data_IF_949204153396
#
_entry.id   IF_949204153396
#
_cell.length_a   1.000
_cell.length_b   1.000
_cell.length_c   1.000
_cell.angle_alpha   90.00
_cell.angle_beta   90.00
_cell.angle_gamma   90.00
#
_symmetry.space_group_name_H-M   'P 1'
#
loop_
_entity.id
_entity.type
_entity.pdbx_description
1 polymer ?
#
# COMPACT_ATOMS: atom_id res chain seq x y z
N UNK A 1 -12.53 15.16 -10.46
CA UNK A 1 -13.34 14.80 -11.73
C UNK A 1 -14.82 15.17 -11.00
N UNK A 2 -15.61 15.20 -9.96
CA UNK A 2 -16.49 15.68 -9.45
C UNK A 2 -16.92 16.97 -9.74
N UNK A 3 -15.85 17.99 -9.38
CA UNK A 3 -15.80 19.40 -9.64
C UNK A 3 -15.86 20.15 -11.36
N UNK A 4 -15.77 19.26 -11.91
CA UNK A 4 -16.01 19.82 -13.63
C UNK A 4 -17.44 19.13 -13.93
N UNK A 5 -18.24 18.13 -13.43
CA UNK A 5 -19.86 17.90 -13.75
C UNK A 5 -20.55 18.60 -13.55
N UNK A 6 -20.71 19.47 -12.28
CA UNK A 6 -21.39 20.53 -11.95
C UNK A 6 -21.72 21.31 -12.26
N UNK A 7 -20.60 22.04 -13.10
CA UNK A 7 -20.61 23.21 -13.54
C UNK A 7 -21.14 22.97 -15.33
N UNK A 8 -21.32 21.94 -16.07
CA UNK A 8 -22.19 21.33 -17.24
C UNK A 8 -23.63 21.50 -16.91
N UNK A 9 -23.59 20.82 -15.80
CA UNK A 9 -25.50 20.81 -15.48
C UNK A 9 -26.08 22.18 -15.15
N UNK A 10 -24.94 23.46 -14.71
CA UNK A 10 -25.39 24.37 -14.73
C UNK A 10 -26.05 25.13 -15.75
N UNK A 11 -24.82 25.16 -16.69
CA UNK A 11 -24.67 25.97 -17.97
C UNK A 11 -25.68 25.31 -19.02
N UNK A 12 -26.16 23.97 -18.91
CA UNK A 12 -27.20 23.49 -19.82
C UNK A 12 -28.36 23.93 -19.29
N UNK A 13 -28.94 24.21 -17.80
CA UNK A 13 -29.93 24.73 -17.38
C UNK A 13 -30.15 26.36 -17.22
N UNK A 14 -29.00 27.02 -17.43
CA UNK A 14 -29.18 28.36 -17.85
C UNK A 14 -29.69 28.60 -19.37
N UNK A 15 -29.16 27.56 -20.65
CA UNK A 15 -29.52 27.79 -22.04
C UNK A 15 -30.64 27.77 -22.46
N UNK A 16 -31.38 27.10 -21.43
CA UNK A 16 -32.53 25.99 -21.84
C UNK A 16 -33.48 27.53 -21.35
N UNK A 17 -33.35 28.09 -20.10
CA UNK A 17 -34.45 29.30 -19.86
C UNK A 17 -34.06 30.26 -20.65
N UNK A 18 -32.80 31.17 -21.04
CA UNK A 18 -32.80 31.94 -21.65
C UNK A 18 -34.09 32.00 -23.58
N UNK A 19 -34.08 30.70 -23.59
CA UNK A 19 -34.63 30.69 -24.97
C UNK A 19 -36.09 30.25 -24.92
N UNK A 20 -36.50 29.93 -23.80
CA UNK A 20 -38.19 30.40 -23.53
C UNK A 20 -38.57 31.81 -22.79
N UNK A 21 -37.68 32.83 -22.69
CA UNK A 21 -37.98 34.07 -22.34
C UNK A 21 -37.75 34.97 -24.03
N UNK A 22 -37.37 35.15 -25.14
CA UNK A 22 -37.39 35.71 -25.96
C UNK A 22 -38.03 35.62 -27.45
N UNK A 23 -39.71 34.87 -26.87
CA UNK A 23 -40.49 34.26 -27.88
C UNK A 23 -42.27 34.87 -27.77
N UNK A 24 -42.07 36.21 -27.18
CA UNK A 24 -43.20 36.68 -26.49
C UNK A 24 -43.09 38.16 -26.90
N UNK A 25 -42.81 38.49 -27.63
CA UNK A 25 -42.66 40.27 -28.39
C UNK A 25 -42.29 40.37 -29.62
N UNK A 26 -43.23 40.26 -30.72
CA UNK A 26 -43.48 40.63 -31.75
C UNK A 26 -44.78 39.77 -32.42
N UNK A 27 -45.82 39.61 -32.51
CA UNK A 27 -46.84 40.49 -33.61
C UNK A 27 -48.15 40.45 -33.23
N UNK A 28 -48.55 41.69 -33.19
CA UNK A 28 -50.01 42.36 -33.34
C UNK A 28 -50.34 42.65 -34.60
N UNK A 29 -51.16 42.41 -35.13
CA UNK A 29 -51.78 42.43 -36.79
C UNK A 29 -51.86 41.77 -37.69
N UNK A 30 -52.75 40.31 -38.00
CA UNK A 30 -53.47 40.72 -39.10
C UNK A 30 -54.52 39.57 -38.55
N UNK A 31 -55.34 39.96 -39.93
CA UNK A 31 -56.91 39.55 -39.37
C UNK A 31 -57.18 38.55 -39.41
N UNK A 32 -58.36 37.95 -39.04
CA UNK A 32 -59.20 36.89 -39.42
C UNK A 32 -59.47 35.95 -40.90
N UNK A 33 -58.93 34.87 -40.51
CA UNK A 33 -59.45 33.58 -40.98
C UNK A 33 -60.18 32.53 -40.08
N UNK A 34 -61.43 32.13 -40.00
CA UNK A 34 -61.90 31.36 -39.16
C UNK A 34 -61.46 29.97 -39.94
N UNK A 35 -61.03 29.19 -39.31
CA UNK A 35 -60.58 27.85 -39.72
C UNK A 35 -60.82 26.89 -38.16
N UNK A 36 -61.77 26.61 -38.03
CA UNK A 36 -62.20 25.34 -36.58
C UNK A 36 -61.03 24.17 -37.07
N UNK A 37 -60.04 24.60 -36.28
CA UNK A 37 -58.61 23.50 -36.25
C UNK A 37 -59.26 23.02 -34.47
N UNK A 38 -60.05 21.60 -34.51
CA UNK A 38 -59.92 21.11 -33.20
C UNK A 38 -58.87 20.95 -32.96
N UNK A 39 -58.19 21.65 -31.78
CA UNK A 39 -57.30 21.43 -30.99
C UNK A 39 -57.37 19.91 -30.43
N UNK A 40 -56.95 18.84 -30.71
CA UNK A 40 -56.67 17.70 -29.45
C UNK A 40 -55.61 18.22 -28.61
N UNK A 41 -56.10 18.51 -27.65
CA UNK A 41 -55.58 18.85 -26.24
C UNK A 41 -55.22 17.39 -25.77
N UNK A 42 -53.85 16.88 -25.99
CA UNK A 42 -53.67 15.55 -25.29
C UNK A 42 -54.08 15.48 -23.71
N UNK A 43 -55.05 14.72 -23.67
CA UNK A 43 -55.49 14.54 -22.76
C UNK A 43 -54.52 14.16 -21.35
N UNK A 44 -53.83 15.04 -20.98
CA UNK A 44 -52.82 14.44 -19.43
C UNK A 44 -53.81 13.46 -18.80
N UNK A 45 -53.01 11.82 -18.77
CA UNK A 45 -53.10 10.98 -18.33
C UNK A 45 -52.78 11.63 -16.67
N UNK A 46 -53.37 11.74 -15.37
CA UNK A 46 -52.87 12.22 -14.44
C UNK A 46 -51.84 10.69 -13.87
N UNK A 47 -50.70 10.43 -13.42
CA UNK A 47 -50.30 9.75 -12.81
C UNK A 47 -50.77 9.06 -11.54
N UNK A 48 -51.26 7.97 -11.55
CA UNK A 48 -51.74 7.42 -10.01
C UNK A 48 -50.25 7.60 -9.38
N UNK A 49 -51.15 7.52 -7.86
CA UNK A 49 -50.11 7.35 -6.48
C UNK A 49 -49.28 5.92 -6.62
N UNK A 50 -50.11 4.37 -6.94
CA UNK A 50 -50.04 3.56 -7.03
C UNK A 50 -49.03 2.83 -7.93
N UNK A 51 -49.08 3.58 -9.37
CA UNK A 51 -48.09 3.67 -10.59
C UNK A 51 -46.76 4.24 -9.97
N UNK A 52 -46.64 5.52 -8.85
CA UNK A 52 -45.48 5.69 -8.95
C UNK A 52 -44.98 5.32 -7.83
N UNK A 53 -45.89 4.28 -6.43
CA UNK A 53 -45.18 3.57 -5.66
C UNK A 53 -44.92 2.64 -6.05
N UNK A 54 -45.19 1.62 -7.17
CA UNK A 54 -44.89 0.33 -7.92
C UNK A 54 -43.48 0.81 -7.98
N UNK A 55 -43.21 1.99 -9.09
CA UNK A 55 -42.11 2.42 -9.69
C UNK A 55 -40.88 2.58 -8.88
N UNK A 56 -41.07 3.44 -7.65
CA UNK A 56 -40.23 3.42 -6.43
C UNK A 56 -39.70 1.86 -6.07
N UNK A 57 -40.82 0.99 -5.68
CA UNK A 57 -40.74 -0.27 -4.89
C UNK A 57 -39.82 -0.99 -6.00
N UNK A 58 -39.72 -0.83 -7.16
CA UNK A 58 -39.29 -1.55 -8.17
C UNK A 58 -37.73 -1.02 -8.02
N UNK A 59 -37.32 0.47 -8.04
CA UNK A 59 -36.17 1.05 -8.45
C UNK A 59 -35.38 0.61 -7.12
N UNK A 60 -36.23 0.60 -5.71
CA UNK A 60 -35.67 0.18 -4.36
C UNK A 60 -35.12 -1.05 -4.36
N UNK A 61 -35.57 -2.10 -4.71
CA UNK A 61 -35.33 -3.40 -5.01
C UNK A 61 -33.94 -3.85 -5.74
N UNK A 62 -34.22 -2.95 -6.92
CA UNK A 62 -33.29 -2.93 -7.80
C UNK A 62 -31.77 -2.38 -7.41
N UNK A 63 -32.16 -1.47 -6.58
CA UNK A 63 -30.76 -0.55 -5.94
C UNK A 63 -30.34 -1.86 -4.88
N UNK A 64 -31.24 -2.39 -4.26
CA UNK A 64 -30.62 -3.13 -2.92
C UNK A 64 -29.80 -4.19 -3.41
N UNK A 65 -29.92 -4.94 -4.63
CA UNK A 65 -29.54 -5.97 -4.86
C UNK A 65 -28.26 -5.28 -5.86
N UNK A 66 -28.39 -4.38 -6.67
CA UNK A 66 -26.91 -3.80 -7.21
C UNK A 66 -26.11 -3.26 -6.43
N UNK A 67 -26.13 -2.55 -5.20
CA UNK A 67 -25.44 -1.90 -4.44
C UNK A 67 -24.17 -2.72 -4.09
N UNK A 68 -24.49 -4.12 -2.88
CA UNK A 68 -23.62 -4.65 -2.88
C UNK A 68 -23.07 -5.44 -3.90
N UNK A 69 -23.16 -6.11 -4.80
CA UNK A 69 -22.38 -6.41 -5.79
C UNK A 69 -21.99 -5.55 -6.62
N UNK A 70 -21.83 -4.33 -7.06
CA UNK A 70 -20.91 -3.08 -7.38
C UNK A 70 -19.96 -3.27 -6.62
N UNK A 71 -19.95 -2.59 -5.24
CA UNK A 71 -18.75 -2.50 -4.10
C UNK A 71 -18.00 -4.45 -3.88
N UNK A 72 -18.76 -5.35 -4.58
CA UNK A 72 -17.84 -6.46 -4.40
C UNK A 72 -16.76 -6.63 -5.31
N UNK A 73 -17.48 -6.16 -6.66
CA UNK A 73 -16.56 -6.10 -7.72
C UNK A 73 -15.96 -5.16 -8.10
N UNK A 74 -16.14 -3.89 -7.38
CA UNK A 74 -15.10 -2.54 -7.30
C UNK A 74 -13.48 -3.53 -6.21
N UNK A 75 -14.04 -3.41 -5.08
CA UNK A 75 -12.84 -4.43 -4.30
C UNK A 75 -12.42 -5.80 -5.25
N UNK A 76 -12.82 -6.70 -5.78
CA UNK A 76 -12.23 -7.69 -6.50
C UNK A 76 -11.10 -6.63 -7.29
N UNK A 77 -11.50 -5.96 -8.04
CA UNK A 77 -10.70 -5.32 -9.10
C UNK A 77 -9.54 -4.08 -8.53
N UNK A 78 -9.65 -3.91 -7.17
CA UNK A 78 -8.64 -3.22 -6.60
C UNK A 78 -7.60 -4.59 -5.80
N UNK A 79 -8.26 -5.72 -5.34
CA UNK A 79 -7.53 -6.44 -5.04
C UNK A 79 -6.84 -7.01 -6.30
N UNK A 80 -7.05 -6.84 -7.49
CA UNK A 80 -6.60 -7.75 -8.57
C UNK A 80 -5.59 -6.56 -9.42
N UNK A 81 -5.63 -5.35 -9.05
CA UNK A 81 -4.54 -4.43 -8.96
C UNK A 81 -3.65 -4.38 -8.08
N UNK A 82 -3.48 -4.52 -6.84
CA UNK A 82 -2.67 -4.58 -6.21
C UNK A 82 -1.71 -5.89 -6.23
N UNK A 83 -2.51 -6.77 -6.34
CA UNK A 83 -1.29 -8.22 -7.05
C UNK A 83 -0.84 -8.12 -8.44
N UNK A 84 -1.51 -7.19 -9.37
CA UNK A 84 -0.89 -6.72 -10.29
C UNK A 84 0.67 -5.50 -10.18
N UNK A 85 0.41 -5.17 -8.79
CA UNK A 85 1.80 -4.01 -8.27
C UNK A 85 3.04 -5.24 -8.06
N UNK A 86 2.34 -6.05 -7.46
CA UNK A 86 3.17 -6.82 -6.57
C UNK A 86 3.85 -8.03 -7.61
N UNK A 87 3.54 -8.28 -8.60
CA UNK A 87 3.60 -8.87 -9.76
C UNK A 87 5.30 -8.49 -10.42
N UNK A 88 4.62 -6.68 -10.72
CA UNK A 88 5.53 -5.87 -11.10
C UNK A 88 6.55 -5.66 -10.16
N UNK A 89 6.72 -5.56 -8.84
CA UNK A 89 8.00 -5.65 -8.42
C UNK A 89 8.44 -6.91 -8.32
N UNK A 90 8.12 -8.10 -7.97
CA UNK A 90 8.84 -9.00 -7.97
C UNK A 90 9.50 -8.79 -9.36
N UNK A 91 8.96 -8.80 -10.62
CA UNK A 91 9.44 -8.54 -11.82
C UNK A 91 10.64 -7.77 -12.23
N UNK A 92 10.78 -7.04 -11.43
CA UNK A 92 11.77 -5.77 -11.22
C UNK A 92 12.45 -6.40 -10.09
N UNK A 93 13.01 -7.29 -9.09
CA UNK A 93 13.86 -8.05 -8.15
C UNK A 93 14.34 -8.77 -8.75
N UNK A 94 13.52 -9.86 -9.72
CA UNK A 94 14.03 -10.76 -10.73
C UNK A 94 15.13 -10.24 -11.77
N UNK A 95 14.61 -9.49 -12.10
CA UNK A 95 15.49 -8.06 -13.25
C UNK A 95 16.92 -8.09 -12.48
N UNK A 96 16.55 -7.10 -11.14
CA UNK A 96 18.25 -7.19 -10.13
C UNK A 96 18.86 -7.97 -9.78
N UNK A 97 18.11 -9.60 -9.60
CA UNK A 97 18.85 -10.83 -9.08
C UNK A 97 19.84 -11.22 -10.38
N UNK A 98 19.29 -10.80 -11.75
CA UNK A 98 19.83 -11.15 -12.90
C UNK A 98 21.01 -10.42 -13.44
N UNK A 99 21.08 -9.31 -13.28
CA UNK A 99 21.95 -8.38 -13.24
C UNK A 99 23.04 -8.02 -12.31
N UNK A 100 22.85 -8.19 -10.83
CA UNK A 100 23.88 -8.33 -9.53
C UNK A 100 24.09 -10.09 -9.16
N UNK A 101 22.99 -10.87 -9.81
CA UNK A 101 23.73 -12.25 -8.95
C UNK A 101 22.99 -12.45 -7.92
N UNK A 102 22.11 -10.95 -7.41
CA UNK A 102 21.38 -11.36 -5.40
C UNK A 102 20.11 -10.54 -5.66
N UNK A 103 19.07 -10.50 -4.78
CA UNK A 103 18.02 -9.83 -4.54
C UNK A 103 18.46 -9.27 -3.99
N UNK A 104 17.90 -7.18 -4.42
CA UNK A 104 18.22 -6.20 -3.79
C UNK A 104 18.38 -6.66 -1.77
N UNK A 105 19.14 -5.88 -1.04
CA UNK A 105 18.96 -6.21 0.33
C UNK A 105 17.50 -5.12 0.73
N UNK A 106 17.15 -5.39 1.68
CA UNK A 106 16.41 -4.85 2.65
C UNK A 106 16.17 -3.35 2.47
N UNK A 107 17.46 -3.20 3.35
CA UNK A 107 17.91 -1.60 3.11
C UNK A 107 19.86 -1.18 2.61
N UNK A 108 20.34 -0.45 2.70
CA UNK A 108 21.77 -0.48 2.99
C UNK A 108 21.88 0.30 3.70
N UNK A 109 22.76 0.27 4.71
CA UNK A 109 23.30 1.25 6.22
C UNK A 109 24.69 0.61 5.95
N UNK A 110 25.44 1.59 6.81
CA UNK A 110 27.16 1.50 6.61
C UNK A 110 27.03 1.96 8.39
N UNK A 111 26.99 0.71 8.77
CA UNK A 111 27.08 0.60 10.46
C UNK A 111 28.27 0.80 11.17
N UNK A 112 30.03 1.03 10.43
CA UNK A 112 31.08 1.55 11.03
C UNK A 112 31.12 3.02 11.23
N UNK A 113 29.69 4.03 10.44
CA UNK A 113 29.87 5.13 10.58
C UNK A 113 30.04 5.93 12.28
N UNK A 114 30.26 6.71 12.48
CA UNK A 114 30.64 7.58 13.27
C UNK A 114 29.26 8.34 14.11
N UNK A 115 28.51 8.60 13.37
CA UNK A 115 27.10 9.52 12.85
C UNK A 115 26.06 8.11 13.23
N UNK A 116 26.48 7.54 12.91
CA UNK A 116 25.13 5.71 13.42
C UNK A 116 24.26 6.41 14.48
N UNK A 117 23.11 5.80 14.39
CA UNK A 117 22.44 5.78 15.42
C UNK A 117 22.69 4.79 16.68
N UNK A 118 22.82 5.02 17.66
CA UNK A 118 23.49 4.35 18.82
C UNK A 118 22.48 2.85 19.26
N UNK A 119 21.15 3.23 18.74
CA UNK A 119 20.06 1.80 19.33
C UNK A 119 20.23 0.95 18.15
N UNK A 120 20.38 1.30 16.73
CA UNK A 120 20.37 0.42 16.22
C UNK A 120 21.23 -0.14 15.39
N UNK A 121 22.27 0.76 15.33
CA UNK A 121 23.89 0.91 14.43
C UNK A 121 23.19 1.35 13.24
N UNK A 122 22.09 1.92 12.57
CA UNK A 122 21.76 2.27 11.18
C UNK A 122 22.38 3.57 11.08
N UNK A 123 23.06 3.67 9.76
CA UNK A 123 23.40 4.85 9.41
C UNK A 123 23.59 5.04 7.51
N UNK A 124 24.17 6.25 7.08
CA UNK A 124 23.79 6.20 5.68
C UNK A 124 24.40 5.20 5.16
N UNK A 125 23.98 4.87 3.84
CA UNK A 125 23.31 5.60 3.07
C UNK A 125 21.33 5.39 3.32
N UNK A 126 21.11 4.20 4.18
CA UNK A 126 19.61 4.04 4.36
C UNK A 126 18.44 3.55 3.23
N UNK A 127 19.47 3.50 1.83
CA UNK A 127 18.50 3.26 0.43
C UNK A 127 17.94 1.59 0.69
N UNK A 128 16.78 2.05 0.65
CA UNK A 128 15.66 0.54 0.53
C UNK A 128 15.72 -0.06 -0.62
N UNK A 129 15.01 -1.31 -0.94
CA UNK A 129 14.75 -2.29 -1.74
C UNK A 129 14.02 -1.70 -2.38
N UNK A 130 13.09 -0.80 -1.90
CA UNK A 130 12.06 0.05 -3.59
C UNK A 130 13.20 0.86 -4.75
N UNK A 131 14.32 1.76 -3.64
CA UNK A 131 15.30 2.86 -4.70
C UNK A 131 15.76 1.59 -5.43
N UNK A 132 16.60 0.53 -4.55
CA UNK A 132 17.20 -0.30 -5.60
C UNK A 132 16.80 -0.68 -6.67
N UNK A 133 15.54 -0.99 -6.84
CA UNK A 133 14.77 -1.47 -7.85
C UNK A 133 14.15 -0.29 -8.80
N UNK A 134 14.68 1.04 -8.61
CA UNK A 134 14.27 1.75 -9.49
C UNK A 134 14.78 1.69 -11.26
N UNK A 135 16.03 1.27 -11.39
CA UNK A 135 16.27 0.92 -12.45
C UNK A 135 15.76 0.00 -13.60
N UNK A 136 14.93 -0.82 -12.84
CA UNK A 136 14.01 -1.99 -13.23
C UNK A 136 12.69 -1.77 -13.04
N UNK A 137 12.19 -0.54 -12.61
CA UNK A 137 11.20 -0.61 -12.57
C UNK A 137 10.39 0.99 -13.51
N UNK A 138 10.60 0.84 -14.90
CA UNK A 138 10.34 2.13 -15.98
C UNK A 138 10.74 3.53 -15.26
N UNK A 139 11.25 3.73 -13.51
CA UNK A 139 11.92 4.88 -13.03
C UNK A 139 13.42 5.14 -13.21
N UNK A 140 13.99 4.65 -14.26
CA UNK A 140 15.09 4.88 -14.13
C UNK A 140 16.10 6.25 -13.92
N UNK A 141 14.91 7.46 -14.66
CA UNK A 141 15.08 8.77 -14.28
C UNK A 141 15.81 8.82 -12.73
N UNK A 142 15.39 8.41 -11.95
CA UNK A 142 15.10 8.23 -10.26
C UNK A 142 16.27 7.89 -9.83
N UNK A 143 16.32 6.62 -10.14
CA UNK A 143 18.00 5.84 -9.97
C UNK A 143 19.05 6.63 -10.68
N UNK A 144 19.14 7.25 -11.94
CA UNK A 144 19.91 8.40 -12.71
C UNK A 144 20.14 9.60 -11.79
N UNK A 145 19.28 10.11 -11.02
CA UNK A 145 19.21 11.27 -10.32
C UNK A 145 19.39 11.03 -8.43
N UNK A 146 19.71 9.86 -8.44
CA UNK A 146 19.58 9.72 -7.20
C UNK A 146 21.24 9.58 -6.27
N UNK A 147 21.65 10.55 -5.79
CA UNK A 147 23.46 10.83 -5.53
C UNK A 147 24.06 9.50 -5.44
N UNK A 148 23.25 8.92 -4.18
CA UNK A 148 23.87 7.53 -3.14
C UNK A 148 23.96 6.71 -4.66
N UNK A 149 23.54 6.31 -5.74
CA UNK A 149 23.98 5.63 -6.71
C UNK A 149 25.64 5.82 -7.37
N UNK A 150 24.98 7.28 -7.20
CA UNK A 150 27.51 7.85 -8.05
C UNK A 150 28.42 7.64 -6.39
N UNK A 151 28.02 7.85 -5.14
CA UNK A 151 28.54 8.27 -3.94
C UNK A 151 27.57 7.74 -2.39
N UNK A 152 28.41 6.28 -2.42
CA UNK A 152 27.67 5.76 -1.40
C UNK A 152 28.00 6.13 0.14
N UNK A 153 28.57 7.55 0.33
CA UNK A 153 27.82 8.39 1.44
C UNK A 153 26.90 8.90 1.57
N UNK A 154 26.45 9.36 0.23
CA UNK A 154 25.33 9.80 0.13
C UNK A 154 24.26 8.83 0.54
N UNK A 155 23.19 9.49 1.11
CA UNK A 155 21.62 8.23 1.61
C UNK A 155 20.48 9.39 1.10
N UNK A 156 19.61 8.69 1.76
CA UNK A 156 18.16 9.07 1.57
C UNK A 156 17.95 10.78 2.85
N UNK A 157 19.03 10.77 3.20
CA UNK A 157 18.63 12.16 4.03
C UNK A 157 19.87 13.05 3.23
N UNK A 158 20.33 12.77 2.16
CA UNK A 158 21.14 14.05 1.39
C UNK A 158 19.84 14.94 1.02
N UNK A 159 20.21 15.79 1.36
CA UNK A 159 19.75 17.81 0.92
C UNK A 159 19.17 17.54 -0.76
N UNK A 160 20.36 16.63 -1.65
CA UNK A 160 19.75 16.95 -3.22
C UNK A 160 19.09 15.84 -3.32
N UNK A 161 17.91 14.69 -2.24
CA UNK A 161 18.08 13.03 -2.86
C UNK A 161 16.33 13.69 -2.02
N UNK A 162 15.97 14.98 -1.35
CA UNK A 162 15.00 15.16 -0.81
C UNK A 162 13.55 15.31 -1.86
N UNK A 163 14.04 15.73 -2.91
CA UNK A 163 12.65 15.75 -3.49
C UNK A 163 12.28 14.41 -4.32
N UNK A 164 13.47 13.72 -4.26
CA UNK A 164 13.38 12.17 -5.36
C UNK A 164 12.53 11.29 -4.25
N UNK A 165 13.33 11.11 -3.48
CA UNK A 165 12.67 10.41 -2.40
C UNK A 165 11.31 10.70 -1.43
N UNK A 166 11.27 11.82 -1.68
CA UNK A 166 8.87 12.59 -1.28
C UNK A 166 8.40 11.77 -2.68
N UNK A 167 9.18 11.46 -3.63
CA UNK A 167 7.80 10.93 -4.62
C UNK A 167 7.11 10.25 -4.58
N UNK A 168 6.01 10.07 -5.03
CA UNK A 168 4.97 9.04 -4.82
C UNK A 168 4.40 8.40 -6.49
N UNK A 169 5.18 7.18 -6.05
CA UNK A 169 4.59 6.24 -7.43
C UNK A 169 3.20 5.04 -7.29
N UNK A 170 2.65 4.95 -8.16
CA UNK A 170 1.20 4.27 -8.28
C UNK A 170 1.53 2.70 -7.88
N UNK A 171 2.63 2.23 -8.73
CA UNK A 171 2.63 0.87 -7.76
C UNK A 171 3.09 -0.04 -6.74
N UNK A 172 3.51 1.52 -5.67
CA UNK A 172 3.81 1.59 -4.61
C UNK A 172 2.41 1.30 -3.72
N UNK A 173 1.01 1.98 -4.13
CA UNK A 173 0.67 1.87 -3.47
C UNK A 173 -0.74 0.95 -3.76
N UNK A 174 -1.30 0.66 -2.98
CA UNK A 174 -2.45 -0.40 -2.96
C UNK A 174 -4.10 0.50 -2.91
N UNK A 175 -4.77 0.43 -3.93
CA UNK A 175 -5.99 1.02 -4.32
C UNK A 175 -6.61 0.82 -3.13
N UNK A 176 -6.56 0.28 -2.15
CA UNK A 176 -7.68 -0.32 -1.32
C UNK A 176 -7.48 0.01 0.19
N UNK A 177 -5.57 0.62 0.48
CA UNK A 177 -5.60 1.31 1.33
C UNK A 177 -6.46 2.35 1.98
N UNK A 178 -7.17 2.13 3.33
CA UNK A 178 -7.43 3.47 3.85
C UNK A 178 -7.05 4.42 4.46
N UNK A 179 -5.69 4.21 4.90
CA UNK A 179 -4.75 5.49 5.47
C UNK A 179 -3.94 6.10 4.13
N UNK A 180 -3.83 7.14 4.68
CA UNK A 180 -2.89 8.23 3.36
C UNK A 180 -2.38 7.57 2.61
N UNK A 181 -2.27 8.39 1.50
CA UNK A 181 -1.47 7.69 0.40
C UNK A 181 -0.25 8.94 0.08
N UNK A 182 -0.48 9.66 0.83
CA UNK A 182 0.39 11.20 0.34
C UNK A 182 2.01 10.80 1.08
N UNK A 183 2.92 11.48 0.21
CA UNK A 183 4.23 11.62 1.40
C UNK A 183 4.16 11.65 2.90
N UNK A 184 4.91 11.30 3.47
CA UNK A 184 4.98 11.37 5.01
C UNK A 184 6.05 12.32 5.49
N UNK A 185 5.96 13.17 6.77
CA UNK A 185 7.38 13.09 7.83
C UNK A 185 7.80 11.85 8.43
N UNK A 186 8.88 11.90 8.36
CA UNK A 186 9.80 10.53 8.91
C UNK A 186 9.65 11.21 10.94
N UNK A 187 9.51 10.50 11.87
CA UNK A 187 9.55 10.58 13.04
C UNK A 187 10.94 9.72 13.58
N UNK A 188 11.28 10.22 14.83
CA UNK A 188 11.83 9.63 16.08
C UNK A 188 11.15 8.77 16.53
N UNK A 189 11.84 7.47 17.42
CA UNK A 189 10.56 6.72 18.35
C UNK A 189 10.27 7.57 19.32
N UNK A 190 10.01 8.40 19.41
CA UNK A 190 9.64 9.50 20.67
C UNK A 190 8.37 10.38 19.58
N UNK A 191 8.14 10.48 18.22
CA UNK A 191 6.97 11.02 17.70
C UNK A 191 7.45 12.57 17.15
N UNK A 192 8.68 13.01 17.48
CA UNK A 192 9.35 13.95 17.06
C UNK A 192 10.01 14.10 14.95
N UNK A 193 9.67 15.00 14.44
CA UNK A 193 10.23 15.29 13.21
C UNK A 193 11.61 14.70 13.40
N UNK A 194 11.92 14.04 12.25
CA UNK A 194 13.15 13.74 11.82
C UNK A 194 14.01 14.66 10.76
N UNK A 195 15.17 15.19 10.64
CA UNK A 195 15.98 15.66 10.01
C UNK A 195 15.46 17.00 9.55
N UNK A 196 14.93 18.03 10.17
CA UNK A 196 14.04 19.54 9.08
C UNK A 196 13.04 18.32 8.79
N UNK A 197 12.14 17.73 8.96
CA UNK A 197 10.71 17.54 8.44
C UNK A 197 10.89 16.78 7.69
N UNK A 198 11.73 15.77 7.09
CA UNK A 198 12.35 14.90 5.91
C UNK A 198 10.87 14.24 5.25
N UNK A 199 10.12 14.84 4.21
CA UNK A 199 9.26 13.73 4.14
C UNK A 199 9.99 12.66 2.63
N UNK A 200 9.10 11.61 2.78
CA UNK A 200 9.55 10.26 1.82
C UNK A 200 8.21 9.83 1.72
N UNK A 201 8.03 9.20 0.60
CA UNK A 201 7.26 8.57 -0.24
C UNK A 201 6.67 7.66 0.08
N UNK A 202 5.19 7.52 0.11
CA UNK A 202 4.81 6.11 0.89
C UNK A 202 4.91 4.57 -0.15
N UNK A 203 5.04 3.51 0.80
CA UNK A 203 5.02 2.34 0.09
C UNK A 203 3.44 1.42 0.75
N UNK A 204 2.86 0.84 -0.01
CA UNK A 204 1.89 -0.27 0.81
C UNK A 204 2.19 -1.86 0.41
N UNK A 205 3.66 -1.77 -0.17
CA UNK A 205 4.04 -2.80 -0.31
C UNK A 205 5.57 -2.75 0.67
N UNK A 206 5.78 -4.00 1.53
CA UNK A 206 6.45 -4.46 2.20
C UNK A 206 7.58 -5.63 1.89
N UNK A 207 9.11 -5.81 2.18
CA UNK A 207 9.65 -6.83 2.50
C UNK A 207 9.66 -7.69 3.25
N UNK A 208 9.99 -8.75 3.11
CA UNK A 208 9.83 -10.43 4.41
C UNK A 208 11.28 -10.30 5.04
N UNK A 209 11.54 -9.84 5.91
CA UNK A 209 12.81 -9.97 7.08
C UNK A 209 12.81 -11.66 7.66
N UNK A 210 11.67 -12.48 7.28
CA UNK A 210 11.46 -13.83 7.73
C UNK A 210 10.64 -13.64 9.35
N UNK A 211 10.52 -14.59 10.08
CA UNK A 211 9.66 -14.53 10.94
C UNK A 211 10.59 -13.98 12.35
N UNK A 212 11.67 -13.70 12.19
CA UNK A 212 12.26 -12.92 13.60
C UNK A 212 12.54 -11.87 13.22
N UNK A 213 12.58 -10.81 14.61
CA UNK A 213 12.80 -9.48 14.55
C UNK A 213 14.02 -8.87 14.87
N UNK A 214 15.17 -9.15 13.75
CA UNK A 214 16.47 -8.68 13.79
C UNK A 214 16.80 -7.45 14.30
N UNK A 215 15.97 -5.98 14.26
CA UNK A 215 16.07 -4.61 14.75
C UNK A 215 15.53 -5.16 16.18
N UNK A 216 14.73 -6.06 16.61
CA UNK A 216 14.44 -5.79 18.03
C UNK A 216 15.06 -6.48 19.26
N UNK A 217 16.75 -6.57 18.47
CA UNK A 217 17.73 -7.29 19.36
C UNK A 217 18.54 -6.17 20.13
N UNK A 218 18.94 -6.30 21.13
CA UNK A 218 19.62 -5.29 22.22
C UNK A 218 20.22 -6.21 23.21
N UNK A 219 22.05 -5.25 23.17
CA UNK A 219 22.52 -4.86 22.45
C UNK A 219 22.17 -5.22 20.87
N UNK A 220 22.14 -3.99 19.79
CA UNK A 220 22.11 -3.96 18.50
C UNK A 220 23.75 -4.43 18.11
N UNK A 221 22.92 -5.49 16.69
CA UNK A 221 23.89 -6.32 16.30
C UNK A 221 24.21 -5.28 14.74
N UNK A 222 25.93 -5.35 14.32
CA UNK A 222 26.28 -4.92 13.11
C UNK A 222 25.82 -5.65 12.04
N UNK A 223 25.92 -6.97 12.21
CA UNK A 223 25.61 -7.89 11.10
C UNK A 223 24.30 -8.71 11.55
N UNK A 224 23.45 -8.64 10.88
CA UNK A 224 22.20 -9.53 10.68
C UNK A 224 22.12 -10.84 10.30
N UNK A 225 22.70 -11.40 9.81
CA UNK A 225 22.85 -12.49 8.54
C UNK A 225 22.49 -13.83 9.33
N UNK A 226 23.32 -13.23 11.19
CA UNK A 226 22.89 -14.92 12.46
C UNK A 226 21.51 -14.84 12.68
N UNK A 227 20.97 -13.89 12.44
CA UNK A 227 19.55 -13.84 12.91
C UNK A 227 18.69 -13.90 12.25
N UNK A 228 18.46 -12.72 10.98
CA UNK A 228 17.53 -12.58 9.94
C UNK A 228 17.67 -14.40 9.03
N UNK A 229 16.40 -14.65 8.87
CA UNK A 229 16.29 -15.80 8.46
C UNK A 229 14.64 -15.92 7.13
N UNK A 230 14.52 -14.43 6.79
CA UNK A 230 13.59 -14.01 6.04
C UNK A 230 14.34 -13.82 4.52
N UNK A 231 14.63 -13.56 3.55
CA UNK A 231 14.81 -12.76 2.31
C UNK A 231 15.20 -11.55 2.41
N UNK A 232 15.10 -10.63 2.83
CA UNK A 232 15.37 -9.35 3.28
C UNK A 232 15.90 -8.87 4.42
N UNK A 233 17.25 -7.97 5.10
CA UNK A 233 17.49 -7.54 5.79
C UNK A 233 18.34 -6.60 5.36
N UNK A 234 18.97 -5.68 6.38
CA UNK A 234 19.87 -4.92 6.64
C UNK A 234 21.34 -5.49 6.04
N UNK A 235 21.24 -4.83 4.61
CA UNK A 235 22.40 -5.69 4.01
C UNK A 235 23.15 -6.74 3.85
N UNK A 236 21.61 -6.94 2.91
CA UNK A 236 21.26 -8.93 3.18
C UNK A 236 21.62 -9.00 1.29
N UNK A 237 22.40 -10.24 1.24
CA UNK A 237 23.18 -10.36 -0.16
C UNK A 237 22.08 -11.97 -0.77
N UNK A 238 20.82 -11.72 0.20
CA UNK A 238 20.63 -13.22 -0.67
C UNK A 238 20.54 -14.04 -2.01
N UNK A 239 20.70 -15.17 -2.34
CA UNK A 239 20.70 -15.31 -4.02
C UNK A 239 19.54 -16.49 -3.74
N UNK A 240 19.35 -16.85 -5.35
CA UNK A 240 18.24 -18.11 -5.62
C UNK A 240 18.67 -19.06 -4.66
N UNK A 241 20.11 -19.60 -4.69
CA UNK A 241 20.33 -20.44 -3.88
C UNK A 241 20.30 -20.75 -2.32
N UNK A 242 20.00 -19.52 -2.08
CA UNK A 242 19.84 -19.16 -0.22
C UNK A 242 18.65 -19.70 0.31
N UNK A 243 17.54 -19.82 -1.24
CA UNK A 243 16.41 -19.84 -0.27
C UNK A 243 15.97 -21.29 -1.05
N UNK A 244 16.34 -22.10 0.46
CA UNK A 244 16.74 -23.66 -0.13
C UNK A 244 14.96 -24.42 0.43
N UNK A 245 13.95 -23.82 0.88
CA UNK A 245 12.47 -24.25 1.28
C UNK A 245 11.92 -23.66 -0.32
N UNK A 246 12.40 -23.37 -0.85
CA UNK A 246 11.50 -23.06 -2.43
C UNK A 246 11.13 -21.72 -2.44
N UNK A 247 11.13 -21.12 -3.61
CA UNK A 247 11.35 -19.95 -4.05
C UNK A 247 9.91 -19.64 -4.22
N UNK A 248 9.07 -20.69 -4.55
CA UNK A 248 7.50 -20.89 -4.46
C UNK A 248 6.60 -21.10 -3.52
N UNK A 249 7.15 -21.28 -2.38
CA UNK A 249 6.50 -21.30 -1.01
C UNK A 249 7.13 -20.28 -0.15
N UNK A 250 8.34 -19.48 -0.07
CA UNK A 250 8.57 -18.39 0.54
C UNK A 250 8.22 -16.88 0.12
N UNK A 251 7.86 -16.43 1.01
CA UNK A 251 7.18 -14.97 1.24
C UNK A 251 8.11 -14.25 0.76
N UNK A 252 8.23 -13.46 0.02
CA UNK A 252 9.35 -12.36 -0.64
C UNK A 252 8.43 -10.53 -0.18
N UNK A 253 7.54 -10.07 -0.64
CA UNK A 253 6.65 -9.30 -0.48
C UNK A 253 5.26 -9.48 -0.10
N UNK A 254 4.75 -8.02 1.03
CA UNK A 254 3.96 -8.30 1.08
C UNK A 254 3.09 -6.99 0.78
N UNK A 255 2.14 -7.18 1.13
CA UNK A 255 0.90 -5.81 1.77
C UNK A 255 1.27 -4.89 2.89
N UNK A 256 1.21 -3.72 3.19
CA UNK A 256 0.91 -3.33 4.23
C UNK A 256 -0.06 -1.71 3.95
N UNK A 257 -1.20 -1.64 5.06
CA UNK A 257 -1.53 -0.65 5.38
C UNK A 257 -1.33 0.77 5.61
N UNK A 258 -1.39 2.06 5.05
CA UNK A 258 -1.22 3.06 5.52
C UNK A 258 -1.92 3.20 7.15
N UNK A 259 -3.31 2.62 7.29
CA UNK A 259 -3.99 3.08 8.34
C UNK A 259 -3.32 1.97 9.25
N UNK A 260 -2.32 1.17 9.47
CA UNK A 260 -1.87 0.30 10.26
C UNK A 260 -0.45 1.72 11.02
N UNK A 261 0.03 1.46 9.71
CA UNK A 261 1.57 2.24 9.84
C UNK A 261 1.79 3.24 8.79
N UNK A 262 3.17 3.80 8.50
CA UNK A 262 3.60 4.23 7.48
C UNK A 262 4.78 3.49 7.02
N UNK A 263 5.04 3.33 5.75
CA UNK A 263 6.00 2.31 5.40
C UNK A 263 6.07 3.32 4.19
N UNK A 264 7.49 3.18 3.52
CA UNK A 264 8.51 4.04 2.94
C UNK A 264 8.92 3.21 1.50
N UNK A 265 8.98 3.18 0.53
CA UNK A 265 9.27 2.89 -0.93
C UNK A 265 11.30 3.18 -0.81
N UNK A 266 11.73 4.00 -0.78
CA UNK A 266 12.92 4.92 -0.95
C UNK A 266 14.09 4.42 -0.14
N UNK A 267 13.47 4.14 1.29
CA UNK A 267 14.36 3.28 2.09
C UNK A 267 14.40 3.94 3.75
N UNK A 268 15.72 3.71 4.45
CA UNK A 268 15.48 4.00 5.94
C UNK A 268 15.94 5.24 6.56
N UNK A 269 15.57 5.93 7.03
CA UNK A 269 15.74 7.13 7.85
C UNK A 269 17.05 6.98 8.84
N UNK A 270 18.01 6.58 9.83
CA UNK A 270 18.96 6.41 10.72
C UNK A 270 17.97 7.13 12.08
N UNK A 271 17.85 6.57 12.91
CA UNK A 271 16.80 7.31 14.41
C UNK A 271 15.32 7.55 13.97
N UNK A 272 15.28 6.97 12.67
CA UNK A 272 13.35 7.03 12.15
C UNK A 272 13.19 5.51 12.98
N UNK A 273 11.80 6.01 13.40
CA UNK A 273 10.69 4.67 13.39
C UNK A 273 9.18 4.75 12.29
N UNK A 274 8.64 3.25 12.52
CA UNK A 274 7.37 3.32 12.15
C UNK A 274 6.20 3.46 13.31
N UNK A 275 5.64 4.43 13.14
CA UNK A 275 4.34 4.71 14.33
C UNK A 275 3.22 4.36 14.03
N UNK A 276 2.41 3.69 14.85
CA UNK A 276 0.77 3.34 14.92
C UNK A 276 -0.15 4.55 14.27
N UNK A 277 -0.81 4.71 12.80
CA UNK A 277 -1.91 4.91 12.83
C UNK A 277 -2.64 5.52 14.23
N UNK A 278 -3.00 6.58 13.96
CA UNK A 278 -4.49 6.83 15.40
C UNK A 278 -5.74 5.66 14.98
N UNK A 279 -5.98 4.77 14.25
CA UNK A 279 -6.46 3.76 14.05
C UNK A 279 -6.08 2.47 15.01
N UNK A 280 -4.95 2.11 14.72
CA UNK A 280 -4.59 1.31 15.54
C UNK A 280 -3.97 1.48 17.10
N UNK A 281 -4.33 2.64 17.49
CA UNK A 281 -3.57 3.20 18.96
C UNK A 281 -4.01 2.75 20.16
N UNK A 282 -4.99 1.98 19.65
CA UNK A 282 -5.63 1.40 20.53
C UNK A 282 -5.67 0.06 21.46
N UNK A 283 -5.00 -0.82 20.31
CA UNK A 283 -4.59 -2.01 20.41
C UNK A 283 -3.04 -2.70 21.19
N UNK A 284 -3.04 -4.06 21.31
CA UNK A 284 -2.28 -4.40 21.78
C UNK A 284 -0.95 -4.11 20.57
N UNK A 285 0.35 -3.45 21.13
CA UNK A 285 1.51 -3.28 20.16
C UNK A 285 1.36 -2.08 19.62
N UNK A 286 0.96 -1.04 20.55
CA UNK A 286 0.65 0.31 19.78
C UNK A 286 2.11 1.34 19.49
N UNK A 287 3.25 0.49 20.39
CA UNK A 287 4.77 1.14 20.51
C UNK A 287 5.07 1.38 18.51
N UNK A 288 5.26 2.06 19.02
CA UNK A 288 6.36 3.20 17.43
C UNK A 288 7.65 1.86 17.28
N UNK A 289 8.26 1.50 16.40
CA UNK A 289 9.39 0.86 15.98
C UNK A 289 10.27 0.99 15.13
N UNK A 290 11.27 0.73 15.71
CA UNK A 290 12.69 1.03 14.37
C UNK A 290 12.42 1.34 13.45
N UNK A 291 13.80 1.96 12.83
CA UNK A 291 14.06 2.58 11.22
C UNK A 291 13.89 1.47 10.10
N UNK A 292 14.45 0.06 10.73
CA UNK A 292 14.23 -1.07 9.62
C UNK A 292 12.51 -1.21 8.92
N UNK A 293 11.36 -0.96 10.26
CA UNK A 293 10.31 -1.17 9.68
C UNK A 293 9.90 -0.12 9.02
N UNK A 294 10.10 1.21 8.29
CA UNK A 294 10.11 1.70 7.55
C UNK A 294 9.95 1.06 5.96
N UNK A 295 10.32 -0.11 5.80
CA UNK A 295 10.76 -0.71 4.37
C UNK A 295 10.33 -2.39 4.65
N UNK A 296 10.69 -2.80 5.96
CA UNK A 296 10.78 -4.12 6.37
C UNK A 296 9.55 -4.70 7.52
N UNK A 297 9.38 -5.85 7.39
CA UNK A 297 8.00 -6.64 7.58
C UNK A 297 8.86 -8.45 8.49
N UNK A 298 8.15 -8.49 9.56
CA UNK A 298 8.39 -9.72 10.07
C UNK A 298 6.80 -10.71 10.21
N UNK A 299 6.92 -12.33 10.26
CA UNK A 299 6.05 -12.98 10.87
C UNK A 299 5.64 -13.54 12.52
N UNK A 300 6.79 -13.13 12.86
CA UNK A 300 7.29 -13.66 14.11
C UNK A 300 7.04 -12.51 15.22
N UNK A 301 7.11 -12.68 16.83
CA UNK A 301 6.86 -11.81 17.62
C UNK A 301 7.64 -10.80 17.67
N UNK A 302 7.30 -9.67 17.87
CA UNK A 302 8.33 -8.55 18.45
C UNK A 302 9.08 -8.92 20.05
N UNK A 303 10.03 -7.93 19.80
CA UNK A 303 11.16 -8.84 20.64
C UNK A 303 10.19 -8.52 22.41
N UNK A 304 9.36 -7.85 22.56
CA UNK A 304 8.70 -7.72 23.90
C UNK A 304 7.59 -8.90 23.99
N UNK A 305 7.08 -9.26 23.08
CA UNK A 305 6.27 -10.07 23.24
C UNK A 305 6.27 -11.42 23.83
N UNK A 306 7.41 -12.25 23.54
CA UNK A 306 7.83 -13.40 23.85
C UNK A 306 7.88 -13.25 24.99
N UNK A 307 8.17 -12.11 25.79
CA UNK A 307 8.91 -11.90 27.40
C UNK A 307 7.57 -11.39 27.89
N UNK A 308 6.41 -10.96 27.05
CA UNK A 308 5.15 -10.73 27.62
C UNK A 308 4.37 -11.79 27.82
N UNK A 309 4.03 -12.47 26.49
CA UNK A 309 2.76 -13.76 26.76
C UNK A 309 3.79 -15.31 26.89
N UNK A 310 4.88 -15.31 27.17
CA UNK A 310 5.63 -16.32 27.90
C UNK A 310 5.89 -17.35 26.42
N UNK A 311 5.23 -17.45 25.41
CA UNK A 311 5.40 -18.06 24.07
C UNK A 311 5.75 -17.27 23.05
N UNK A 312 5.57 -17.45 21.64
CA UNK A 312 6.08 -16.94 20.65
C UNK A 312 4.32 -16.47 19.92
N UNK A 313 4.53 -15.57 18.93
CA UNK A 313 3.03 -14.95 19.05
C UNK A 313 3.69 -14.59 17.16
N UNK A 314 3.24 -15.46 16.45
CA UNK A 314 3.02 -15.38 15.06
C UNK A 314 1.89 -14.73 14.34
N UNK A 315 1.98 -13.61 13.44
CA UNK A 315 1.24 -12.78 13.14
C UNK A 315 1.12 -12.95 12.06
N UNK A 316 -0.28 -13.81 11.36
CA UNK A 316 -0.61 -13.94 10.32
C UNK A 316 -1.15 -12.54 9.30
N UNK A 317 -1.33 -12.32 8.25
CA UNK A 317 -1.77 -10.73 7.55
C UNK A 317 -3.25 -10.97 7.96
N UNK A 318 -3.45 -9.41 8.72
CA UNK A 318 -4.26 -9.10 8.92
C UNK A 318 -4.62 -9.36 10.75
N UNK A 319 -3.81 -10.15 11.57
CA UNK A 319 -3.98 -10.32 12.78
C UNK A 319 -4.46 -9.65 13.48
N UNK A 320 -5.46 -9.91 14.83
CA UNK A 320 -5.97 -8.13 15.66
C UNK A 320 -4.83 -7.88 16.49
N UNK A 321 -3.47 -8.97 16.61
CA UNK A 321 -2.55 -8.27 17.23
C UNK A 321 -1.60 -7.67 16.71
N UNK A 322 -1.32 -7.64 15.37
CA UNK A 322 -0.53 -7.17 14.45
C UNK A 322 -0.10 -6.06 15.30
N UNK A 323 1.44 -5.59 14.83
CA UNK A 323 2.23 -4.29 15.40
C UNK A 323 2.46 -3.63 13.85
N UNK A 324 3.19 -2.41 14.18
CA UNK A 324 3.72 -1.51 12.91
C UNK A 324 4.72 -2.48 12.10
N UNK A 325 5.39 -3.53 12.79
CA UNK A 325 5.86 -4.84 11.49
C UNK A 325 5.62 -5.78 11.03
N UNK A 326 4.24 -5.94 11.18
CA UNK A 326 3.66 -6.96 10.36
C UNK A 326 3.17 -6.91 8.98
N UNK A 327 2.70 -8.01 8.50
CA UNK A 327 1.99 -7.25 6.90
C UNK A 327 0.22 -6.89 7.46
N UNK A 328 -0.06 -6.65 6.52
CA UNK A 328 -1.73 -6.08 7.01
C UNK A 328 -2.03 -5.40 5.68
N UNK A 329 -3.36 -5.87 5.42
CA UNK A 329 -4.10 -5.17 4.18
C UNK A 329 -5.23 -4.81 5.10
N UNK A 330 -5.96 -3.45 4.11
CA UNK A 330 -7.79 -3.45 4.07
C UNK A 330 -8.44 -4.22 3.03
N UNK A 331 -7.82 -5.30 2.38
CA UNK A 331 -8.59 -6.01 1.60
C UNK A 331 -9.37 -7.60 2.65
N UNK A 332 -10.97 -7.46 2.62
CA UNK A 332 -11.69 -8.65 3.23
C UNK A 332 -10.90 -9.73 3.40
N UNK A 333 -10.76 -9.80 4.43
CA UNK A 333 -10.54 -11.54 5.09
C UNK A 333 -9.22 -11.83 4.97
N UNK A 334 -8.07 -11.11 4.29
CA UNK A 334 -6.33 -11.40 4.17
C UNK A 334 -5.69 -10.70 3.23
N UNK A 335 -4.60 -10.86 3.14
CA UNK A 335 -3.41 -9.86 2.08
C UNK A 335 -2.62 -10.30 0.98
N UNK A 336 -2.53 -9.74 0.16
CA UNK A 336 -2.01 -10.57 -0.83
C UNK A 336 -0.72 -10.20 -0.68
N UNK A 337 0.45 -11.44 -1.05
CA UNK A 337 1.57 -11.83 -1.17
C UNK A 337 2.47 -12.37 -1.88
N UNK A 338 3.34 -11.89 -2.40
CA UNK A 338 4.30 -12.22 -3.50
C UNK A 338 5.48 -13.06 -2.81
N UNK A 339 5.29 -14.46 -3.53
CA UNK A 339 6.79 -15.32 -3.33
C UNK A 339 7.70 -14.98 -4.27
N UNK A 340 9.17 -15.56 -3.58
CA UNK A 340 10.55 -15.70 -4.61
C UNK A 340 10.29 -15.86 -5.91
N UNK A 341 9.05 -16.44 -6.52
CA UNK A 341 9.03 -17.17 -7.91
C UNK A 341 8.35 -16.40 -8.80
N UNK A 342 7.72 -14.87 -7.93
CA UNK A 342 6.74 -14.11 -8.74
C UNK A 342 5.53 -14.27 -8.91
N UNK A 343 5.48 -15.56 -8.30
CA UNK A 343 3.57 -15.80 -7.90
C UNK A 343 2.92 -15.01 -6.95
N UNK A 344 2.14 -14.77 -7.45
CA UNK A 344 1.03 -13.82 -6.49
C UNK A 344 -0.05 -14.44 -5.91
N UNK A 345 -0.13 -14.37 -4.61
CA UNK A 345 -2.00 -15.03 -3.47
C UNK A 345 -2.12 -14.27 -2.81
N UNK A 346 -3.44 -14.83 -2.69
CA UNK A 346 -3.91 -14.47 -1.28
C UNK A 346 -3.98 -15.32 -0.06
N UNK A 347 -3.38 -14.69 1.09
CA UNK A 347 -3.32 -15.24 2.14
C UNK A 347 -4.30 -14.26 3.25
N UNK A 348 -4.72 -15.86 3.42
CA UNK A 348 -6.23 -15.68 4.70
C UNK A 348 -5.56 -15.44 5.91
N UNK A 349 -6.41 -14.18 6.84
CA UNK A 349 -6.57 -13.87 7.52
C UNK A 349 -6.19 -14.91 8.93
N UNK A 350 -6.73 -16.50 8.92
CA UNK A 350 -7.14 -17.39 9.01
C UNK A 350 -6.04 -18.17 8.65
N UNK A 351 -4.92 -18.34 8.28
CA UNK A 351 -3.90 -19.18 7.88
C UNK A 351 -3.12 -19.82 9.16
N UNK A 352 -3.14 -21.21 9.56
CA UNK A 352 -2.23 -21.33 10.29
C UNK A 352 -1.13 -20.92 10.32
N UNK A 353 -0.57 -20.91 11.47
CA UNK A 353 0.40 -19.55 12.52
C UNK A 353 1.95 -20.82 12.03
N UNK A 354 1.55 -22.08 12.09
CA UNK A 354 3.18 -22.42 11.73
C UNK A 354 3.68 -22.31 9.88
N UNK A 355 2.61 -22.02 9.25
CA UNK A 355 2.67 -22.70 7.90
C UNK A 355 2.99 -21.08 7.57
N UNK A 356 2.94 -20.23 8.38
CA UNK A 356 2.56 -18.52 7.92
C UNK A 356 4.10 -18.40 8.49
N UNK A 357 4.56 -18.74 9.50
CA UNK A 357 6.30 -18.63 9.97
C UNK A 357 7.08 -19.77 9.13
N UNK A 358 6.82 -20.46 8.55
CA UNK A 358 7.56 -21.39 7.69
C UNK A 358 7.77 -20.38 6.53
N UNK A 359 6.68 -20.03 5.65
CA UNK A 359 6.39 -19.39 4.19
C UNK A 359 7.26 -18.10 4.07
N UNK A 360 7.62 -17.39 5.85
CA UNK A 360 8.26 -16.33 6.00
C UNK A 360 9.85 -16.05 5.79
N UNK A 361 10.35 -17.73 6.62
CA UNK A 361 11.66 -18.09 6.21
C UNK A 361 12.57 -18.76 4.78
N UNK A 362 13.72 -18.66 4.83
CA UNK A 362 14.17 -19.38 3.29
C UNK A 362 15.12 -20.55 3.69
N UNK A 363 15.84 -20.98 4.55
CA UNK A 363 15.88 -21.77 5.14
C UNK A 363 15.66 -22.38 6.36
N UNK A 364 14.76 -23.08 6.59
CA UNK A 364 14.18 -23.62 8.23
C UNK A 364 14.03 -25.41 7.74
N UNK A 365 13.86 -25.58 6.63
CA UNK A 365 13.67 -26.88 6.44
C UNK A 365 12.78 -27.57 6.57
N UNK A 366 11.21 -26.73 7.03
CA UNK A 366 10.10 -27.10 7.43
C UNK A 366 9.23 -27.82 5.89
N UNK A 367 9.06 -28.75 6.08
CA UNK A 367 8.11 -29.35 4.84
C UNK A 367 6.49 -28.79 4.82
N UNK A 368 6.51 -28.03 4.45
CA UNK A 368 4.81 -27.19 3.99
C UNK A 368 4.35 -28.86 3.04
N UNK A 369 2.62 -29.14 3.92
CA UNK A 369 1.85 -29.77 3.34
C UNK A 369 1.42 -29.03 2.00
N UNK A 370 1.16 -30.55 0.65
CA UNK A 370 0.53 -29.45 -0.35
C UNK A 370 -1.02 -29.38 0.57
N UNK A 371 -1.20 -28.09 -0.24
CA UNK A 371 -2.94 -27.41 -0.22
C UNK A 371 -2.94 -26.59 1.21
N UNK A 372 -1.76 -26.78 2.08
CA UNK A 372 -1.25 -25.76 3.13
C UNK A 372 -0.90 -24.58 2.91
N UNK A 373 -0.30 -24.21 1.71
CA UNK A 373 -0.34 -23.06 1.29
C UNK A 373 -0.88 -22.81 0.06
#
# INVERSE_FOLDING_TARGET
MIKKNFLIIQKLGFILFNRVRNRSENSRLAALNACSRVIFLPTRSGFTLIELLVVIAIIGVLIGILLPAVQQARETARRMQCGSNLRQLMLAMHSHESAQRQFPAGYLSDTSRSDRDSNTLDAAPGTGWGLLLAPYLEEAAVADNFAQVKDPSQGVLHPANRSLVAQQFQFFLCPSSAGDQEPFVVKDISGNPLADGIEIGRSNYVANAGHEEPWGIFPASASWDAIANGPFYRNSSIRNKSVTDGMSTTVFLGEHTSSLSEKAWAGVIPGGASHPTHKFATRIGTAADHAATLVLVHSGPAAAETALYGYEVIHPPNSPASHVCQMYSDHPGGANVANGDGSVRFVSEFINQDVWQYVSSIADGEVISSGAW
#
